data_IF_497047450114
#
_entry.id   IF_497047450114
#
_cell.length_a   1.000
_cell.length_b   1.000
_cell.length_c   1.000
_cell.angle_alpha   90.00
_cell.angle_beta   90.00
_cell.angle_gamma   90.00
#
_symmetry.space_group_name_H-M   'P 1'
#
loop_
_entity.id
_entity.type
_entity.pdbx_description
1 polymer ?
#
# COMPACT_ATOMS: atom_id res chain seq x y z
N UNK A 1 -14.04 2.61 -0.19
CA UNK A 1 -13.07 0.86 0.49
C UNK A 1 -13.29 0.06 -0.64
N UNK A 2 -13.52 -1.27 -0.24
CA UNK A 2 -13.47 -2.56 -1.32
C UNK A 2 -14.75 -3.16 -0.29
N UNK A 3 -15.45 -4.01 -1.27
CA UNK A 3 -16.55 -4.96 -0.67
C UNK A 3 -15.65 -6.19 -0.27
N UNK A 4 -16.00 -6.82 1.35
CA UNK A 4 -14.89 -7.47 1.75
C UNK A 4 -16.36 -8.45 2.41
N UNK A 5 -17.15 -8.91 1.51
CA UNK A 5 -18.47 -10.14 1.80
C UNK A 5 -17.92 -11.23 2.25
N UNK A 6 -18.26 -12.32 2.99
CA UNK A 6 -17.99 -13.46 3.84
C UNK A 6 -17.41 -14.56 2.71
N UNK A 7 -16.34 -14.95 3.05
CA UNK A 7 -15.53 -15.68 1.37
C UNK A 7 -15.40 -14.98 0.52
N UNK A 8 -15.26 -13.74 0.07
CA UNK A 8 -15.00 -12.81 -0.80
C UNK A 8 -13.40 -12.63 -1.45
N UNK A 9 -13.00 -12.90 -1.73
CA UNK A 9 -11.39 -12.87 -2.16
C UNK A 9 -11.19 -11.55 -2.57
N UNK A 10 -10.38 -10.66 -1.88
CA UNK A 10 -10.15 -9.08 -2.20
C UNK A 10 -8.23 -8.85 -2.01
N UNK A 11 -8.25 -7.91 -2.41
CA UNK A 11 -6.39 -7.24 -2.59
C UNK A 11 -6.27 -6.09 -1.96
N UNK A 12 -5.51 -5.93 -1.15
CA UNK A 12 -5.22 -4.36 -0.16
C UNK A 12 -3.60 -4.08 -0.72
N UNK A 13 -3.71 -2.86 -1.30
CA UNK A 13 -2.34 -2.84 -2.13
C UNK A 13 -1.83 -1.73 -0.46
N UNK A 14 -0.47 -2.22 -0.42
CA UNK A 14 0.02 -1.74 0.98
C UNK A 14 0.64 -0.20 0.31
N UNK A 15 2.21 -0.13 -0.58
CA UNK A 15 3.07 0.61 -1.29
C UNK A 15 4.02 -0.40 -2.39
N UNK A 16 4.33 0.34 -2.92
CA UNK A 16 5.62 0.00 -3.84
C UNK A 16 6.75 -1.19 -3.67
N UNK A 17 6.76 -1.03 -2.23
CA UNK A 17 8.22 -1.75 -1.74
C UNK A 17 7.68 -3.23 -0.91
N UNK A 18 6.22 -3.03 -0.32
CA UNK A 18 6.01 -3.43 1.01
C UNK A 18 5.15 -4.41 0.15
N UNK A 19 4.20 -3.82 -0.70
CA UNK A 19 3.63 -5.29 -1.98
C UNK A 19 1.71 -4.92 -1.60
N UNK A 20 1.31 -6.56 -1.63
CA UNK A 20 -0.22 -5.97 -0.95
C UNK A 20 -0.46 -7.56 -0.33
N UNK A 21 -1.71 -7.15 0.27
CA UNK A 21 -2.32 -8.49 1.10
C UNK A 21 -3.20 -9.00 -0.30
N UNK A 22 -3.39 -10.35 -0.16
CA UNK A 22 -4.21 -11.50 -0.46
C UNK A 22 -5.05 -11.19 0.97
N UNK A 23 -7.06 -11.06 0.92
CA UNK A 23 -7.35 -11.50 1.85
C UNK A 23 -8.47 -11.95 1.77
N UNK A 24 -9.24 -12.45 2.46
CA UNK A 24 -10.77 -13.04 2.47
C UNK A 24 -11.60 -12.21 3.15
N UNK A 25 -12.83 -11.88 2.89
CA UNK A 25 -13.67 -10.68 3.62
C UNK A 25 -14.47 -11.52 4.30
N UNK A 26 -14.50 -11.15 5.74
CA UNK A 26 -15.28 -11.44 6.70
C UNK A 26 -16.51 -11.60 6.88
N UNK A 27 -17.43 -10.30 5.85
CA UNK A 27 -18.45 -10.14 6.07
C UNK A 27 -19.06 -9.22 7.51
N UNK A 28 -18.42 -8.34 7.83
CA UNK A 28 -18.74 -7.93 9.10
C UNK A 28 -19.45 -6.45 8.81
N UNK A 29 -20.89 -6.75 9.33
CA UNK A 29 -21.83 -6.11 9.78
C UNK A 29 -21.57 -3.94 9.90
N UNK A 30 -20.96 -4.32 10.86
CA UNK A 30 -20.64 -3.22 11.57
C UNK A 30 -19.85 -2.41 10.54
N UNK A 31 -18.81 -3.14 9.90
CA UNK A 31 -18.27 -2.29 8.88
C UNK A 31 -18.95 -2.29 7.52
N UNK A 32 -20.00 -2.79 7.07
CA UNK A 32 -20.98 -2.47 6.11
C UNK A 32 -19.92 -3.50 5.04
N UNK A 33 -20.02 -4.65 5.65
CA UNK A 33 -19.21 -5.72 4.77
C UNK A 33 -18.01 -5.68 3.78
N UNK A 34 -17.32 -4.08 4.26
CA UNK A 34 -16.69 -3.40 3.49
C UNK A 34 -14.89 -3.51 3.77
N UNK A 35 -13.74 -3.06 3.39
CA UNK A 35 -12.55 -3.51 3.68
C UNK A 35 -11.92 -2.27 3.72
N UNK A 36 -10.84 -1.50 3.58
CA UNK A 36 -9.82 -0.61 3.40
C UNK A 36 -9.25 -0.71 1.93
N UNK A 37 -9.25 -0.35 1.04
CA UNK A 37 -8.73 -0.09 -0.33
C UNK A 37 -7.30 0.00 -0.41
N UNK A 38 -6.95 0.20 0.65
CA UNK A 38 -4.85 0.25 0.70
C UNK A 38 -4.38 0.74 1.95
N UNK A 39 -3.27 1.29 1.99
CA UNK A 39 -2.96 1.55 3.20
C UNK A 39 -3.08 2.52 3.95
N UNK A 40 -3.39 4.06 2.93
CA UNK A 40 -3.42 5.38 3.43
C UNK A 40 -2.62 6.23 3.25
N UNK A 41 -2.15 7.21 3.33
CA UNK A 41 -0.97 7.99 3.87
C UNK A 41 -0.83 9.08 4.78
N UNK A 42 0.24 8.68 5.44
CA UNK A 42 0.34 9.93 6.70
C UNK A 42 0.76 11.13 6.74
N UNK A 43 0.73 11.41 5.41
CA UNK A 43 1.30 12.82 4.74
C UNK A 43 0.66 13.06 3.31
N UNK A 44 0.37 14.58 3.20
CA UNK A 44 0.15 15.23 1.77
C UNK A 44 1.46 14.79 1.01
N UNK A 45 0.96 14.95 -0.16
CA UNK A 45 1.58 14.79 -1.31
C UNK A 45 2.50 16.04 -1.68
N UNK A 46 2.37 17.17 -1.15
CA UNK A 46 2.96 18.58 -1.17
C UNK A 46 4.11 18.10 0.06
N UNK A 47 3.64 18.00 0.86
CA UNK A 47 4.53 17.17 1.98
C UNK A 47 5.77 16.56 2.00
N UNK A 48 5.44 15.14 1.29
CA UNK A 48 6.21 14.77 0.61
C UNK A 48 7.50 15.11 0.09
N UNK A 49 6.90 15.62 -1.30
CA UNK A 49 8.24 16.45 -2.17
C UNK A 49 9.25 16.92 -1.22
N UNK A 50 8.44 17.75 -0.49
CA UNK A 50 9.69 18.48 0.55
C UNK A 50 10.15 17.62 1.49
N UNK A 51 9.93 16.43 2.38
CA UNK A 51 10.18 15.71 3.16
C UNK A 51 11.18 14.35 2.78
N UNK A 52 11.46 14.20 1.66
CA UNK A 52 12.60 13.33 1.36
C UNK A 52 13.09 13.44 -0.24
N UNK A 53 14.26 13.11 0.17
CA UNK A 53 15.07 12.99 -1.36
C UNK A 53 14.91 11.51 -2.63
N UNK A 54 15.52 11.74 -3.75
CA UNK A 54 15.42 10.44 -4.73
C UNK A 54 16.60 9.27 -4.18
N UNK A 55 17.39 9.94 -3.76
CA UNK A 55 18.53 8.91 -3.06
C UNK A 55 17.64 8.45 -2.07
N UNK A 56 17.27 8.86 -1.17
CA UNK A 56 16.30 7.93 0.48
C UNK A 56 15.62 7.36 -0.82
N UNK A 57 14.79 7.47 -1.08
CA UNK A 57 13.42 6.99 -1.76
C UNK A 57 14.10 5.53 -2.73
N UNK A 58 15.36 5.65 -3.34
CA UNK A 58 16.31 5.12 -4.18
C UNK A 58 16.67 4.12 -3.29
N UNK A 59 17.04 4.07 -2.24
CA UNK A 59 18.01 3.32 -1.02
C UNK A 59 16.58 2.95 -0.43
N UNK A 60 15.34 3.19 -0.59
CA UNK A 60 14.11 2.23 0.43
C UNK A 60 13.79 1.08 -1.02
N UNK A 61 13.87 1.26 -2.14
CA UNK A 61 13.33 0.53 -3.32
C UNK A 61 14.59 -0.60 -3.27
N UNK A 62 15.50 -0.73 -2.29
CA UNK A 62 16.43 -1.60 -2.69
C UNK A 62 16.19 -3.31 -2.78
N UNK A 63 16.24 -3.60 -3.74
CA UNK A 63 15.77 -5.08 -3.45
C UNK A 63 14.71 -5.09 -4.87
N UNK A 64 14.21 -4.13 -4.86
CA UNK A 64 12.62 -4.41 -6.07
C UNK A 64 13.40 -3.00 -7.32
N UNK A 65 13.31 -4.11 -8.90
CA UNK A 65 13.31 -3.46 -9.95
C UNK A 65 12.34 -2.22 -10.16
N UNK A 66 12.92 -1.20 -10.15
CA UNK A 66 11.97 0.02 -10.96
C UNK A 66 12.88 0.93 -11.62
N UNK A 67 11.58 1.26 -12.68
CA UNK A 67 12.31 2.75 -13.43
C UNK A 67 11.51 4.25 -13.02
N UNK A 68 11.13 3.92 -11.86
CA UNK A 68 9.67 4.94 -11.22
C UNK A 68 10.07 5.94 -10.27
N UNK A 69 11.72 5.48 -9.93
CA UNK A 69 12.52 6.48 -8.77
C UNK A 69 12.93 7.44 -9.29
N UNK A 70 11.87 8.82 -9.48
CA UNK A 70 12.80 9.84 -9.65
C UNK A 70 12.01 11.25 -8.58
N UNK A 71 12.30 12.47 -8.75
CA UNK A 71 11.70 13.58 -8.12
C UNK A 71 10.35 13.55 -8.19
N UNK A 72 9.66 13.45 -9.38
CA UNK A 72 8.52 13.34 -9.81
C UNK A 72 7.23 12.01 -8.81
N UNK A 73 7.44 11.37 -8.34
CA UNK A 73 7.30 10.08 -7.83
C UNK A 73 7.73 10.28 -6.31
N UNK A 74 8.04 11.11 -6.18
CA UNK A 74 8.76 11.06 -4.45
C UNK A 74 7.44 11.18 -3.61
N UNK A 75 6.11 11.59 -3.78
CA UNK A 75 5.18 11.73 -3.18
C UNK A 75 4.61 10.54 -3.19
N UNK A 76 5.25 8.99 -3.80
CA UNK A 76 4.32 7.88 -3.86
C UNK A 76 5.31 6.57 -3.27
N UNK A 77 7.08 7.86 -2.38
CA UNK A 77 7.77 6.35 -2.21
C UNK A 77 7.26 5.52 -1.11
N UNK A 78 7.84 4.58 -0.81
CA UNK A 78 7.20 3.85 0.55
C UNK A 78 7.04 4.60 1.78
N UNK A 79 7.92 5.43 1.88
CA UNK A 79 7.63 6.35 3.77
C UNK A 79 6.50 7.25 3.58
N UNK A 80 5.73 7.27 2.38
CA UNK A 80 4.62 8.41 2.62
C UNK A 80 3.24 7.06 3.13
N UNK A 81 3.43 6.70 3.45
CA UNK A 81 2.35 5.01 3.37
C UNK A 81 2.32 4.90 4.88
N UNK A 82 1.59 4.36 5.33
CA UNK A 82 1.49 3.57 6.41
C UNK A 82 2.35 2.39 6.34
N UNK A 83 2.58 1.49 7.47
CA UNK A 83 3.62 0.32 8.01
C UNK A 83 2.17 -0.79 7.54
N UNK A 84 2.72 -1.89 6.90
CA UNK A 84 2.06 -3.04 7.18
C UNK A 84 1.69 -3.36 8.43
N UNK A 85 2.16 -3.38 9.67
CA UNK A 85 1.80 -3.36 10.83
C UNK A 85 0.48 -2.83 11.34
N UNK A 86 0.74 -1.67 10.94
CA UNK A 86 -0.39 -0.84 11.05
C UNK A 86 -1.31 -1.00 10.56
N UNK A 87 -1.59 -1.43 8.68
CA UNK A 87 -3.13 -1.88 8.38
C UNK A 87 -3.10 -2.92 9.22
N UNK A 88 -2.14 -4.07 9.04
CA UNK A 88 -3.12 -5.25 9.42
C UNK A 88 -3.51 -5.23 10.80
N UNK A 89 -2.86 -4.51 11.93
CA UNK A 89 -3.32 -4.25 13.05
C UNK A 89 -4.78 -3.77 13.17
N UNK A 90 -5.05 -2.75 12.08
CA UNK A 90 -6.65 -2.22 11.81
C UNK A 90 -7.80 -2.98 11.09
N UNK A 91 -7.11 -3.82 10.38
CA UNK A 91 -8.06 -4.42 9.37
C UNK A 91 -8.64 -5.73 9.53
N UNK A 92 -8.43 -6.33 10.92
CA UNK A 92 -8.81 -7.68 11.49
C UNK A 92 -9.74 -8.07 11.99
N UNK A 93 -11.12 -7.33 11.86
CA UNK A 93 -12.40 -6.73 11.97
C UNK A 93 -13.35 -7.33 10.70
N UNK A 94 -12.51 -7.29 9.44
CA UNK A 94 -12.90 -6.59 8.16
C UNK A 94 -12.85 -7.75 7.47
N UNK A 95 -11.47 -8.75 7.19
CA UNK A 95 -10.42 -9.50 6.43
C UNK A 95 -9.38 -10.42 7.06
N UNK A 96 -9.34 -11.67 6.65
CA UNK A 96 -8.24 -12.62 7.15
C UNK A 96 -7.52 -12.33 5.65
N UNK A 97 -5.77 -12.08 6.70
CA UNK A 97 -5.10 -11.54 5.70
C UNK A 97 -4.35 -13.20 5.37
N UNK A 98 -4.19 -14.16 3.76
CA UNK A 98 -4.04 -14.99 3.87
C UNK A 98 -2.39 -14.96 3.58
N UNK A 99 -2.70 -13.91 2.70
CA UNK A 99 -0.79 -14.09 2.57
C UNK A 99 -0.32 -12.46 1.89
N UNK A 100 0.65 -11.97 2.37
CA UNK A 100 1.60 -10.92 1.42
C UNK A 100 2.94 -11.21 0.33
N UNK A 101 2.15 -10.72 -0.85
CA UNK A 101 2.88 -10.63 -1.70
C UNK A 101 4.13 -9.24 -2.33
N UNK A 102 5.23 -9.81 -2.33
CA UNK A 102 6.14 -8.96 -2.30
C UNK A 102 6.72 -8.24 -3.62
N UNK A 103 5.95 -6.95 -4.00
CA UNK A 103 6.79 -7.18 -5.76
C UNK A 103 8.27 -6.88 -6.00
N UNK A 104 8.61 -7.87 -7.17
CA UNK A 104 10.05 -8.01 -7.19
C UNK A 104 10.42 -6.86 -8.73
N UNK A 105 9.07 -6.38 -9.40
CA UNK A 105 9.18 -5.35 -10.22
C UNK A 105 8.27 -4.35 -9.87
N UNK A 106 8.78 -2.86 -9.66
CA UNK A 106 7.36 -1.86 -9.73
C UNK A 106 7.56 -0.81 -10.65
N UNK A 107 6.79 -0.86 -11.49
CA UNK A 107 6.39 0.22 -12.81
C UNK A 107 5.59 1.31 -12.25
N UNK A 108 5.41 2.71 -12.34
CA UNK A 108 4.47 3.11 -12.26
C UNK A 108 5.09 4.68 -13.36
N UNK A 109 3.67 4.45 -14.02
CA UNK A 109 3.56 5.87 -15.55
C UNK A 109 4.23 7.88 -14.39
N UNK A 110 5.08 7.88 -14.97
CA UNK A 110 5.66 9.44 -14.84
C UNK A 110 4.27 10.21 -15.72
N UNK A 111 4.01 11.36 -15.28
CA UNK A 111 3.51 12.29 -15.76
C UNK A 111 4.72 12.55 -17.03
N UNK A 112 4.71 12.74 -17.80
CA UNK A 112 5.47 13.41 -19.56
C UNK A 112 5.64 14.56 -19.54
#
# INVERSE_FOLDING_TARGET
>A
AVSAQKGEKLLIPINMRDGSLICTGKGNPDWNCSAPHGAGRIMSRSQAKQSFTVSEFKKQMQGIYTTSVSAQTLDECPMVYKSVEDIVGNIGDTVEVNEIIKPIYNFKAGEE
#
